data_IF_394591485882
#
_entry.id   IF_394591485882
#
_cell.length_a   1.000
_cell.length_b   1.000
_cell.length_c   1.000
_cell.angle_alpha   90.00
_cell.angle_beta   90.00
_cell.angle_gamma   90.00
#
_symmetry.space_group_name_H-M   'P 1'
#
loop_
_entity.id
_entity.type
_entity.pdbx_description
1 polymer ?
#
# COMPACT_ATOMS: atom_id res chain seq x y z
N UNK A 1 0.37 3.24 9.43
CA UNK A 1 -0.20 1.66 9.72
C UNK A 1 -0.66 0.69 9.08
N UNK A 2 -2.20 1.39 8.03
CA UNK A 2 -2.72 1.04 7.17
C UNK A 2 -2.13 -0.47 6.66
N UNK A 3 -1.22 -0.87 6.09
CA UNK A 3 -0.78 -1.66 5.27
C UNK A 3 -0.88 -3.06 6.51
N UNK A 4 -0.33 -2.31 7.88
CA UNK A 4 -0.40 -4.08 8.76
C UNK A 4 -1.47 -4.32 8.68
N UNK A 5 -2.44 -3.58 9.26
CA UNK A 5 -4.06 -4.14 9.67
C UNK A 5 -4.39 -4.30 8.51
N UNK A 6 -4.59 -3.92 7.18
CA UNK A 6 -4.82 -4.62 6.18
C UNK A 6 -4.52 -5.91 5.61
N UNK A 7 -2.82 -6.29 6.15
CA UNK A 7 -2.80 -7.65 5.94
C UNK A 7 -3.26 -9.07 6.80
N UNK A 8 -3.12 -8.07 8.31
CA UNK A 8 -3.94 -9.03 9.22
C UNK A 8 -5.26 -9.35 9.44
N UNK A 9 -6.11 -8.18 9.03
CA UNK A 9 -7.34 -8.36 8.72
C UNK A 9 -7.74 -9.38 7.54
N UNK A 10 -7.28 -9.61 6.63
CA UNK A 10 -7.46 -10.21 5.28
C UNK A 10 -7.30 -11.77 5.54
N UNK A 11 -8.02 -12.66 5.21
CA UNK A 11 -7.63 -14.03 5.03
C UNK A 11 -7.23 -14.13 3.78
N UNK A 12 -6.22 -14.73 3.43
CA UNK A 12 -5.46 -14.71 2.16
C UNK A 12 -5.88 -16.54 2.35
N UNK A 13 -4.97 -17.17 1.60
CA UNK A 13 -5.18 -18.40 1.36
C UNK A 13 -3.81 -19.21 2.37
N UNK A 14 -4.94 -19.99 3.24
CA UNK A 14 -3.85 -20.52 4.30
C UNK A 14 -3.05 -21.42 4.28
N UNK A 15 -2.64 -22.02 2.72
CA UNK A 15 -1.92 -22.91 2.03
C UNK A 15 -0.54 -22.75 1.87
N UNK A 16 -1.03 -21.45 1.30
CA UNK A 16 -0.20 -20.85 0.38
C UNK A 16 1.55 -20.26 1.61
N UNK A 17 2.51 -20.51 1.26
CA UNK A 17 3.54 -20.41 2.03
C UNK A 17 4.02 -18.60 1.74
N UNK A 18 3.43 -18.06 0.13
CA UNK A 18 3.95 -17.36 0.35
C UNK A 18 2.57 -15.98 1.09
N UNK A 19 1.67 -16.26 2.03
CA UNK A 19 1.01 -15.24 3.24
C UNK A 19 1.09 -16.27 4.35
N UNK A 20 2.24 -16.70 4.28
CA UNK A 20 2.49 -16.92 5.98
C UNK A 20 2.56 -16.19 7.10
N UNK A 21 3.22 -14.71 6.25
CA UNK A 21 3.56 -13.73 7.67
C UNK A 21 2.46 -12.79 7.89
N UNK A 22 1.31 -13.07 6.87
CA UNK A 22 -0.33 -12.16 7.23
C UNK A 22 -0.61 -12.63 8.80
N UNK A 23 -0.03 -13.90 9.04
CA UNK A 23 -1.54 -13.62 10.34
C UNK A 23 -0.97 -14.02 11.75
N UNK A 24 0.67 -13.42 11.92
CA UNK A 24 0.86 -12.90 13.04
C UNK A 24 1.35 -11.16 12.99
N UNK A 25 0.94 -10.56 13.81
CA UNK A 25 1.05 -8.92 13.67
C UNK A 25 2.61 -8.71 14.01
N UNK A 26 3.40 -8.94 14.38
CA UNK A 26 4.71 -8.92 14.57
C UNK A 26 5.57 -9.43 13.13
N UNK A 27 5.22 -10.25 12.66
CA UNK A 27 5.46 -10.65 11.37
C UNK A 27 5.32 -10.05 10.48
N UNK A 28 3.98 -9.71 9.92
CA UNK A 28 3.93 -8.51 9.44
C UNK A 28 4.56 -7.12 9.31
N UNK A 29 4.97 -6.49 10.76
CA UNK A 29 5.69 -5.39 10.74
C UNK A 29 7.07 -5.51 10.78
N UNK A 30 7.50 -6.89 10.91
CA UNK A 30 8.70 -7.39 10.04
C UNK A 30 9.19 -7.35 8.94
N UNK A 31 8.08 -8.02 7.65
CA UNK A 31 8.07 -8.28 6.49
C UNK A 31 8.33 -6.82 6.09
N UNK A 32 6.83 -5.85 6.12
CA UNK A 32 7.25 -4.29 6.15
C UNK A 32 8.20 -3.66 6.47
N UNK A 33 9.33 -3.90 7.58
CA UNK A 33 10.50 -3.34 7.80
C UNK A 33 11.65 -3.83 6.90
N UNK A 34 11.57 -4.95 6.60
CA UNK A 34 12.10 -5.46 4.96
C UNK A 34 12.14 -4.96 3.62
N UNK A 35 10.71 -4.64 3.69
CA UNK A 35 9.82 -4.10 2.46
C UNK A 35 10.64 -2.39 2.37
N UNK A 36 10.73 -1.66 3.71
CA UNK A 36 11.49 -0.55 3.77
C UNK A 36 12.66 -0.04 3.46
N UNK A 37 13.39 -0.80 3.93
CA UNK A 37 15.12 -1.32 3.51
C UNK A 37 15.45 -1.61 2.39
N UNK A 38 14.11 -2.47 1.68
CA UNK A 38 14.32 -2.71 0.16
C UNK A 38 14.19 -1.57 -0.82
N UNK A 39 13.11 -0.33 -0.56
CA UNK A 39 12.67 0.44 -1.28
C UNK A 39 13.67 1.93 -1.04
N UNK A 40 14.14 1.85 0.06
CA UNK A 40 15.83 2.60 0.51
C UNK A 40 16.82 1.69 -0.28
N UNK A 41 16.92 0.88 -0.09
CA UNK A 41 18.06 0.61 -1.34
C UNK A 41 17.93 0.57 -2.57
N UNK A 42 16.75 0.31 -3.20
CA UNK A 42 16.50 0.71 -4.48
C UNK A 42 16.74 2.00 -4.99
N UNK A 43 16.10 3.09 -4.17
CA UNK A 43 16.65 4.22 -4.36
C UNK A 43 18.40 4.96 -4.46
N UNK A 44 18.83 3.80 -3.08
CA UNK A 44 20.53 4.53 -3.33
C UNK A 44 20.80 3.48 -5.17
N UNK A 45 20.52 2.78 -5.01
CA UNK A 45 20.97 2.21 -6.28
C UNK A 45 20.59 2.54 -7.70
N UNK A 46 19.56 2.94 -8.10
CA UNK A 46 18.61 3.50 -8.70
C UNK A 46 18.14 4.86 -8.93
N UNK A 47 18.80 5.95 -8.60
CA UNK A 47 18.08 6.90 -8.00
C UNK A 47 17.14 7.38 -9.47
N UNK A 48 16.08 7.97 -8.90
CA UNK A 48 15.04 8.52 -9.79
C UNK A 48 14.63 7.12 -10.87
N UNK A 49 14.69 6.42 -10.70
CA UNK A 49 14.50 5.22 -11.22
C UNK A 49 12.88 4.75 -10.70
N UNK A 50 13.17 4.38 -9.66
CA UNK A 50 11.83 3.99 -8.61
C UNK A 50 10.87 5.49 -8.34
N UNK A 51 9.60 4.89 -8.58
CA UNK A 51 8.51 6.21 -7.70
C UNK A 51 7.99 5.95 -6.66
N UNK A 52 8.04 6.38 -5.66
CA UNK A 52 7.47 5.79 -4.59
C UNK A 52 5.75 6.94 -4.42
N UNK A 53 4.99 6.40 -4.65
CA UNK A 53 3.84 6.94 -4.48
C UNK A 53 3.25 6.71 -3.55
N UNK A 54 2.16 7.73 -2.76
CA UNK A 54 1.66 7.35 -1.53
C UNK A 54 0.06 7.58 -1.82
N UNK A 55 -0.50 6.46 -1.45
CA UNK A 55 -1.97 6.33 -1.57
C UNK A 55 -2.50 7.72 -1.50
N UNK A 56 -2.16 7.95 0.04
CA UNK A 56 -3.01 9.45 0.62
C UNK A 56 -2.66 10.43 -0.37
N UNK A 57 -1.55 10.77 -0.75
CA UNK A 57 -0.98 12.06 -1.57
C UNK A 57 -2.51 11.76 -3.37
N UNK A 58 -2.56 10.34 -3.50
CA UNK A 58 -3.50 10.04 -4.53
C UNK A 58 -4.93 10.18 -4.34
N UNK A 59 -5.15 9.71 -3.15
CA UNK A 59 -6.54 10.55 -2.58
C UNK A 59 -7.06 11.82 -2.99
N UNK A 60 -5.80 12.52 -2.28
CA UNK A 60 -6.11 13.93 -2.01
C UNK A 60 -5.88 14.65 -3.19
N UNK A 61 -5.14 14.04 -4.30
CA UNK A 61 -5.17 15.02 -5.90
C UNK A 61 -4.67 13.53 -7.12
N UNK A 62 -5.73 12.95 -6.75
CA UNK A 62 -5.78 11.56 -7.86
C UNK A 62 -4.88 12.23 -9.46
N UNK A 63 -5.74 13.31 -10.03
CA UNK A 63 -5.15 13.92 -11.15
C UNK A 63 -3.32 14.34 -11.64
N UNK A 64 -2.83 14.95 -10.43
CA UNK A 64 -1.63 15.66 -10.23
C UNK A 64 -0.73 14.09 -9.86
N UNK A 65 -1.45 13.61 -8.98
CA UNK A 65 0.02 12.03 -8.60
C UNK A 65 -0.27 11.17 -10.14
N UNK A 66 -1.42 11.21 -10.65
CA UNK A 66 -1.38 9.88 -11.87
C UNK A 66 -0.79 10.90 -13.00
N UNK A 67 -0.21 12.39 -13.39
CA UNK A 67 -0.12 12.81 -14.46
C UNK A 67 1.49 12.42 -14.13
N UNK A 68 1.75 13.07 -12.63
CA UNK A 68 3.18 12.66 -12.22
C UNK A 68 3.82 10.86 -12.72
N UNK A 69 2.98 10.50 -12.06
CA UNK A 69 2.86 8.25 -12.49
C UNK A 69 3.06 7.98 -14.15
N UNK A 70 2.37 8.75 -14.64
CA UNK A 70 2.45 8.93 -16.18
C UNK A 70 3.55 9.28 -16.58
N UNK A 71 4.24 10.46 -16.44
CA UNK A 71 5.37 11.13 -16.84
C UNK A 71 6.86 10.30 -16.12
N UNK A 72 6.22 9.85 -15.50
CA UNK A 72 7.74 9.20 -14.98
C UNK A 72 7.59 7.77 -15.65
N UNK A 73 7.12 7.08 -15.94
CA UNK A 73 6.72 6.03 -17.18
C UNK A 73 6.91 6.46 -18.16
N UNK A 74 7.28 7.42 -18.79
CA UNK A 74 7.06 8.39 -20.45
C UNK A 74 5.88 7.93 -20.91
N UNK A 75 4.70 7.78 -20.42
CA UNK A 75 3.22 7.59 -21.12
C UNK A 75 2.71 8.79 -21.31
N UNK A 76 1.83 9.05 -22.09
CA UNK A 76 1.21 10.09 -22.48
C UNK A 76 0.12 10.12 -21.64
N UNK A 77 -0.98 11.47 -21.34
CA UNK A 77 -1.65 11.48 -20.40
C UNK A 77 -3.35 10.56 -21.24
N UNK A 78 -4.22 10.01 -20.35
CA UNK A 78 -5.46 9.71 -20.72
C UNK A 78 -6.40 10.11 -19.70
N UNK A 79 -7.28 10.65 -19.97
CA UNK A 79 -8.32 11.12 -18.73
C UNK A 79 -9.49 9.47 -18.08
N UNK A 80 -8.84 8.86 -19.17
CA UNK A 80 -9.68 7.50 -18.24
C UNK A 80 -8.88 6.65 -17.07
N UNK A 81 -7.78 7.05 -16.63
CA UNK A 81 -7.12 6.79 -15.74
C UNK A 81 -7.74 7.37 -14.41
N UNK A 82 -8.66 8.19 -14.87
CA UNK A 82 -9.68 9.16 -13.66
C UNK A 82 -10.90 8.12 -13.20
N UNK A 83 -11.40 7.46 -14.38
CA UNK A 83 -12.27 6.05 -13.78
C UNK A 83 -11.64 4.76 -14.15
N UNK A 84 -10.66 4.47 -13.41
CA UNK A 84 -9.90 3.25 -13.71
C UNK A 84 -11.13 2.21 -13.12
N UNK A 85 -12.25 2.06 -12.37
CA UNK A 85 -12.90 1.42 -11.75
C UNK A 85 -13.94 1.01 -12.80
N UNK A 86 -14.27 1.80 -13.88
CA UNK A 86 -14.98 1.59 -14.96
C UNK A 86 -14.12 0.61 -15.74
N UNK A 87 -12.86 0.15 -15.96
CA UNK A 87 -12.52 -0.79 -16.40
C UNK A 87 -12.66 -2.16 -16.48
N UNK A 88 -13.50 -3.21 -17.81
CA UNK A 88 -13.96 -4.07 -17.44
C UNK A 88 -13.11 -5.13 -17.26
N UNK A 89 -11.86 -5.34 -17.21
CA UNK A 89 -10.87 -6.23 -17.39
C UNK A 89 -10.40 -7.29 -15.81
N UNK A 90 -10.73 -8.37 -15.90
CA UNK A 90 -10.91 -9.19 -14.41
C UNK A 90 -9.88 -9.13 -13.62
N UNK A 91 -9.85 -9.00 -12.66
CA UNK A 91 -9.73 -8.77 -11.48
C UNK A 91 -9.48 -9.92 -10.66
N UNK A 92 -8.37 -10.63 -10.08
CA UNK A 92 -8.01 -12.09 -9.52
C UNK A 92 -7.14 -11.70 -8.04
N UNK A 93 -8.06 -10.26 -7.69
CA UNK A 93 -6.90 -10.35 -6.05
C UNK A 93 -8.05 -10.31 -5.02
N UNK A 94 -7.61 -10.14 -3.84
CA UNK A 94 -8.59 -9.96 -2.82
C UNK A 94 -8.83 -8.21 -2.56
N UNK A 95 -8.69 -7.41 -3.24
CA UNK A 95 -8.80 -6.29 -3.28
C UNK A 95 -9.86 -6.11 -4.39
N UNK A 96 -10.25 -7.23 -5.27
CA UNK A 96 -10.91 -7.08 -6.63
C UNK A 96 -12.38 -6.11 -6.30
N UNK A 97 -12.89 -6.08 -5.08
CA UNK A 97 -13.93 -5.02 -5.13
C UNK A 97 -14.06 -3.93 -4.54
N UNK A 98 -12.50 -3.39 -4.22
CA UNK A 98 -12.09 -2.25 -3.81
C UNK A 98 -11.94 -1.40 -4.89
N UNK A 99 -11.16 -1.95 -5.94
CA UNK A 99 -10.66 -1.69 -7.51
C UNK A 99 -11.96 -1.11 -8.51
N UNK A 100 -12.77 -2.21 -8.10
CA UNK A 100 -14.22 -1.66 -8.98
C UNK A 100 -14.89 -0.16 -8.16
N UNK A 101 -14.49 0.27 -7.34
CA UNK A 101 -15.22 1.46 -6.83
C UNK A 101 -14.13 3.06 -7.54
N UNK A 102 -14.77 4.04 -6.92
CA UNK A 102 -14.06 5.47 -7.01
C UNK A 102 -12.83 5.45 -5.88
N UNK A 103 -12.22 5.78 -6.89
CA UNK A 103 -10.65 6.43 -5.56
C UNK A 103 -11.25 7.15 -4.35
N UNK A 104 -11.06 6.83 -2.81
CA UNK A 104 -11.76 6.69 -1.97
C UNK A 104 -10.80 6.72 -0.68
N UNK A 105 -10.92 7.64 0.78
CA UNK A 105 -9.99 7.88 1.50
C UNK A 105 -10.43 6.77 2.57
N UNK A 106 -11.34 5.80 2.29
CA UNK A 106 -12.07 5.01 3.40
C UNK A 106 -11.06 4.05 4.43
N UNK A 107 -10.31 3.90 3.95
CA UNK A 107 -9.03 2.95 4.15
C UNK A 107 -7.98 3.47 4.87
N UNK A 108 -8.03 4.99 4.55
CA UNK A 108 -6.80 6.27 5.30
C UNK A 108 -7.47 6.39 6.48
N UNK A 109 -6.16 6.12 7.99
CA UNK A 109 -6.19 5.87 9.01
C UNK A 109 -6.92 5.18 10.02
N UNK A 110 -7.63 3.85 9.14
CA UNK A 110 -8.52 2.56 9.26
C UNK A 110 -8.09 1.79 10.26
N UNK A 111 -6.89 1.94 10.62
CA UNK A 111 -5.91 1.07 11.51
C UNK A 111 -6.68 1.98 13.26
N UNK A 112 -6.51 3.26 12.92
CA UNK A 112 -6.79 3.66 14.23
C UNK A 112 -7.91 3.44 14.91
N UNK A 113 -8.61 2.35 14.29
CA UNK A 113 -9.75 1.33 15.06
C UNK A 113 -9.40 0.97 16.14
N UNK A 114 -8.00 0.44 15.53
CA UNK A 114 -7.65 -1.13 16.42
C UNK A 114 -6.47 -0.33 16.66
N UNK A 115 -6.14 0.49 17.21
CA UNK A 115 -4.64 1.42 17.92
C UNK A 115 -4.04 0.54 18.86
N UNK A 116 -4.51 0.02 19.65
CA UNK A 116 -4.61 -0.56 20.83
C UNK A 116 -4.08 -2.21 20.54
N UNK A 117 -4.58 -2.61 20.23
CA UNK A 117 -4.57 -4.28 19.58
C UNK A 117 -2.88 -4.06 18.58
N UNK A 118 -2.89 -2.95 17.45
CA UNK A 118 -1.74 -2.89 16.88
C UNK A 118 -1.06 -2.28 17.58
N UNK A 119 -0.62 -1.31 18.69
CA UNK A 119 0.56 -0.97 19.86
C UNK A 119 1.69 -1.78 19.46
N UNK A 120 1.73 -3.34 19.44
CA UNK A 120 3.09 -3.69 19.37
C UNK A 120 4.19 -3.52 18.47
N UNK A 121 3.24 -3.68 17.40
CA UNK A 121 4.07 -3.82 15.58
C UNK A 121 3.91 -2.06 15.81
N UNK A 122 3.44 -1.34 16.12
CA UNK A 122 3.33 0.33 16.12
C UNK A 122 5.00 1.06 16.67
N UNK A 123 4.53 0.33 17.44
CA UNK A 123 5.76 0.75 19.13
C UNK A 123 7.22 0.37 17.97
N UNK A 124 7.17 -0.98 18.24
CA UNK A 124 7.76 -1.42 17.32
C UNK A 124 9.05 -1.11 15.67
N UNK A 125 8.08 -0.38 14.88
CA UNK A 125 8.43 -0.27 13.86
C UNK A 125 8.91 1.39 14.25
N UNK A 126 7.94 2.10 14.92
CA UNK A 126 8.60 3.50 15.47
C UNK A 126 10.37 3.47 16.06
N UNK A 127 10.16 2.37 17.09
CA UNK A 127 11.64 2.13 17.33
C UNK A 127 12.74 1.89 16.17
N UNK A 128 12.01 1.12 15.07
CA UNK A 128 12.83 1.23 13.93
C UNK A 128 13.67 2.34 12.53
N UNK A 129 12.85 3.47 13.39
CA UNK A 129 12.88 4.49 12.42
C UNK A 129 11.72 5.19 11.27
N UNK A 130 11.03 3.79 11.40
CA UNK A 130 9.98 3.56 10.36
C UNK A 130 8.65 4.78 10.45
N UNK A 131 7.89 5.58 9.50
CA UNK A 131 6.96 6.54 9.99
C UNK A 131 5.65 5.39 10.72
N UNK A 132 4.87 5.95 11.36
CA UNK A 132 3.43 4.63 11.55
C UNK A 132 2.37 5.46 11.41
N UNK A 133 2.37 6.79 11.44
CA UNK A 133 0.60 7.67 10.62
C UNK A 133 0.32 7.09 9.84
#
# INVERSE_FOLDING_TARGET
MDTIWSNYKNLFASQSAYYAYSYDLMDIARYYARFDRLMALWDRLFPRRVLQLSYEALVADQEGQTRCLLDHAGLEWDAACLSFHENEAAVATPSAAQVRQPLNADAVARWKRHETALAPARDWLAGKGISVD
#
